data_IF_603456012083
#
_entry.id   IF_603456012083
#
_cell.length_a   1.000
_cell.length_b   1.000
_cell.length_c   1.000
_cell.angle_alpha   90.00
_cell.angle_beta   90.00
_cell.angle_gamma   90.00
#
_symmetry.space_group_name_H-M   'P 1'
#
loop_
_entity.id
_entity.type
_entity.pdbx_description
1 polymer ?
#
# COMPACT_ATOMS: atom_id res chain seq x y z
N UNK A 1 -0.43 38.29 -17.13
CA UNK A 1 0.10 38.20 -15.55
C UNK A 1 0.45 36.95 -15.60
N UNK A 2 1.80 36.28 -15.46
CA UNK A 2 1.67 35.03 -15.68
C UNK A 2 1.61 33.77 -14.53
N UNK A 3 1.28 32.82 -14.64
CA UNK A 3 0.68 32.05 -13.02
C UNK A 3 2.30 31.31 -12.99
N UNK A 4 2.65 31.42 -11.88
CA UNK A 4 3.51 30.88 -10.87
C UNK A 4 3.70 29.18 -10.90
N UNK A 5 4.72 29.06 -11.78
CA UNK A 5 4.84 27.34 -11.55
C UNK A 5 5.59 27.06 -10.36
N UNK A 6 4.97 26.17 -9.66
CA UNK A 6 5.39 25.06 -8.45
C UNK A 6 6.93 24.68 -8.84
N UNK A 7 7.95 25.03 -8.35
CA UNK A 7 8.80 23.94 -8.59
C UNK A 7 9.00 23.03 -8.16
N UNK A 8 8.89 21.08 -8.85
CA UNK A 8 8.54 20.14 -8.02
C UNK A 8 9.94 19.85 -8.67
N UNK A 9 11.11 20.18 -7.73
CA UNK A 9 12.09 19.80 -7.45
C UNK A 9 12.23 18.24 -7.47
N UNK A 10 12.21 17.48 -8.11
CA UNK A 10 12.36 15.52 -8.24
C UNK A 10 13.85 15.86 -9.01
N UNK A 11 14.31 15.52 -7.63
CA UNK A 11 15.80 14.60 -7.81
C UNK A 11 15.95 12.73 -8.62
N UNK A 12 15.22 13.12 -10.15
CA UNK A 12 15.55 12.51 -10.68
C UNK A 12 17.24 12.13 -11.10
N UNK A 13 17.73 11.00 -10.74
CA UNK A 13 19.24 10.47 -10.34
C UNK A 13 19.59 10.40 -11.82
N UNK A 14 21.02 11.10 -12.04
CA UNK A 14 21.38 10.79 -13.68
C UNK A 14 21.34 9.52 -14.73
N UNK A 15 20.59 8.35 -14.39
CA UNK A 15 20.12 7.96 -14.93
C UNK A 15 19.03 7.58 -15.73
N UNK A 16 18.26 8.85 -16.03
CA UNK A 16 17.30 8.82 -16.52
C UNK A 16 17.67 9.77 -18.31
N UNK A 17 18.71 9.85 -18.67
CA UNK A 17 18.92 10.12 -19.94
C UNK A 17 19.54 9.73 -21.07
N UNK A 18 19.82 8.48 -21.06
CA UNK A 18 21.05 7.97 -21.62
C UNK A 18 20.13 6.56 -22.12
N UNK A 19 19.07 7.16 -23.26
CA UNK A 19 17.61 6.10 -23.41
C UNK A 19 18.07 6.37 -25.29
N UNK A 20 18.88 7.29 -25.43
CA UNK A 20 18.71 7.05 -27.07
C UNK A 20 19.41 7.38 -28.10
N UNK A 21 21.05 6.64 -27.99
CA UNK A 21 22.06 6.84 -28.83
C UNK A 21 23.21 5.61 -28.24
N UNK A 22 23.01 4.68 -29.21
CA UNK A 22 24.49 3.79 -29.25
C UNK A 22 22.89 2.29 -29.11
N UNK A 23 23.74 1.27 -30.02
CA UNK A 23 22.82 -0.33 -29.61
C UNK A 23 23.11 -1.04 -28.80
N UNK A 24 24.50 -0.68 -27.84
CA UNK A 24 25.54 -1.44 -27.33
C UNK A 24 25.22 -1.22 -26.05
N UNK A 25 24.06 -0.56 -25.56
CA UNK A 25 23.84 -0.06 -24.54
C UNK A 25 22.98 -1.31 -23.45
N UNK A 26 22.41 -2.12 -24.44
CA UNK A 26 21.58 -3.30 -24.24
C UNK A 26 22.31 -4.00 -23.19
N UNK A 27 23.51 -4.38 -24.06
CA UNK A 27 24.11 -5.60 -23.30
C UNK A 27 24.60 -5.52 -22.26
N UNK A 28 25.24 -4.24 -21.71
CA UNK A 28 25.61 -3.58 -20.93
C UNK A 28 24.89 -3.46 -19.55
N UNK A 29 23.52 -3.00 -19.82
CA UNK A 29 22.86 -3.18 -19.36
C UNK A 29 22.13 -4.50 -18.67
N UNK A 30 21.81 -5.65 -19.57
CA UNK A 30 21.85 -6.98 -19.13
C UNK A 30 22.57 -7.34 -18.42
N UNK A 31 24.37 -7.10 -18.44
CA UNK A 31 25.54 -7.69 -17.48
C UNK A 31 25.52 -7.00 -16.23
N UNK A 32 25.11 -6.03 -16.19
CA UNK A 32 24.65 -5.27 -15.12
C UNK A 32 23.43 -5.26 -14.13
N UNK A 33 22.41 -5.58 -15.03
CA UNK A 33 20.82 -6.45 -13.91
C UNK A 33 21.12 -7.75 -13.83
N UNK A 34 22.26 -8.18 -14.43
CA UNK A 34 22.53 -10.16 -14.05
C UNK A 34 23.39 -9.56 -12.55
N UNK A 35 24.35 -8.59 -12.63
CA UNK A 35 25.14 -8.74 -11.72
C UNK A 35 24.57 -8.32 -10.40
N UNK A 36 23.45 -7.58 -10.96
CA UNK A 36 22.63 -7.15 -9.68
C UNK A 36 21.42 -7.64 -9.08
N UNK A 37 21.57 -8.23 -9.74
CA UNK A 37 20.17 -9.48 -9.82
C UNK A 37 20.07 -10.26 -8.14
N UNK A 38 21.15 -10.65 -7.63
CA UNK A 38 21.23 -11.34 -6.50
C UNK A 38 20.85 -10.59 -5.16
N UNK A 39 21.30 -8.88 -5.46
CA UNK A 39 21.12 -8.36 -4.55
C UNK A 39 19.88 -7.99 -4.74
N UNK A 40 19.08 -7.47 -5.57
CA UNK A 40 17.94 -7.43 -6.03
C UNK A 40 16.45 -8.31 -5.10
N UNK A 41 16.83 -9.41 -5.67
CA UNK A 41 16.24 -10.53 -5.07
C UNK A 41 16.04 -10.60 -3.64
N UNK A 42 17.64 -10.46 -2.99
CA UNK A 42 17.59 -11.04 -1.55
C UNK A 42 16.88 -9.71 -0.77
N UNK A 43 16.79 -8.31 -1.48
CA UNK A 43 16.25 -7.11 -0.93
C UNK A 43 14.46 -7.32 -1.27
N UNK A 44 14.08 -8.45 -2.24
CA UNK A 44 12.89 -8.14 -2.39
C UNK A 44 12.21 -9.35 -1.74
N UNK A 45 13.24 -10.46 -0.99
CA UNK A 45 12.77 -11.11 -0.02
C UNK A 45 12.16 -10.76 1.41
N UNK A 46 13.30 -9.65 1.22
CA UNK A 46 13.56 -9.64 2.93
C UNK A 46 12.41 -8.40 3.14
N UNK A 47 12.10 -7.48 2.02
CA UNK A 47 10.94 -6.65 2.21
C UNK A 47 9.82 -7.86 2.39
N UNK A 48 9.61 -8.93 1.20
CA UNK A 48 8.45 -9.56 1.58
C UNK A 48 8.03 -10.11 3.16
N UNK A 49 9.14 -10.41 3.73
CA UNK A 49 9.09 -11.01 4.92
C UNK A 49 8.77 -10.08 6.11
N UNK A 50 9.50 -8.96 5.87
CA UNK A 50 9.36 -7.98 6.52
C UNK A 50 7.58 -6.82 6.71
N UNK A 51 7.56 -7.29 5.41
CA UNK A 51 5.98 -7.48 5.43
C UNK A 51 4.95 -8.15 5.64
N UNK A 52 5.22 -8.94 5.78
CA UNK A 52 4.34 -10.13 6.62
C UNK A 52 4.40 -10.29 7.84
N UNK A 53 5.23 -9.75 8.63
CA UNK A 53 6.06 -9.60 10.26
C UNK A 53 5.28 -8.56 10.55
N UNK A 54 4.77 -7.40 9.88
CA UNK A 54 4.02 -6.07 10.46
C UNK A 54 2.76 -6.43 10.83
N UNK A 55 2.42 -6.42 12.45
CA UNK A 55 1.29 -6.21 12.84
C UNK A 55 0.53 -4.95 12.86
N UNK A 56 -0.57 -4.63 12.74
CA UNK A 56 -1.31 -3.50 12.40
C UNK A 56 -2.21 -3.14 13.93
N UNK A 57 -1.99 -2.13 14.27
CA UNK A 57 -2.60 -1.54 15.79
C UNK A 57 -4.13 -1.02 15.41
N UNK A 58 -5.28 -1.54 15.89
CA UNK A 58 -6.12 -1.36 15.76
C UNK A 58 -6.54 0.00 16.31
N UNK A 59 -7.74 0.77 15.66
CA UNK A 59 -8.13 2.60 16.05
C UNK A 59 -8.91 1.93 17.10
N UNK A 60 -8.65 2.10 18.79
CA UNK A 60 -9.19 1.73 20.09
C UNK A 60 -9.95 3.60 20.32
N UNK A 61 -9.99 4.49 19.67
CA UNK A 61 -10.37 5.39 20.18
C UNK A 61 -12.03 5.62 20.03
N UNK A 62 -12.87 6.29 20.86
CA UNK A 62 -14.04 6.15 21.31
C UNK A 62 -14.87 4.61 22.02
N UNK A 63 -13.73 3.85 22.15
CA UNK A 63 -14.19 2.53 22.68
C UNK A 63 -13.91 2.45 24.74
N UNK A 64 -14.84 2.19 25.36
CA UNK A 64 -14.39 2.11 26.49
C UNK A 64 -12.64 1.45 27.10
N UNK A 65 -12.52 2.05 27.84
CA UNK A 65 -11.44 1.96 28.16
C UNK A 65 -10.65 0.20 28.63
N UNK A 66 -11.52 -0.38 29.24
CA UNK A 66 -11.58 -1.87 29.29
C UNK A 66 -11.55 -2.47 27.98
N UNK A 67 -12.67 -2.35 27.87
CA UNK A 67 -12.75 -2.72 26.30
C UNK A 67 -11.40 -2.68 25.20
N UNK A 68 -10.88 -1.85 25.13
CA UNK A 68 -9.63 -1.09 24.60
C UNK A 68 -8.25 -2.12 24.70
N UNK A 69 -8.45 -1.94 26.28
CA UNK A 69 -7.02 -2.97 27.32
C UNK A 69 -7.31 -4.22 26.73
N UNK A 70 -8.19 -4.66 26.18
CA UNK A 70 -8.24 -6.17 26.35
C UNK A 70 -8.44 -6.26 24.67
N UNK A 71 -8.96 -5.71 23.93
CA UNK A 71 -8.38 -5.96 22.53
C UNK A 71 -7.44 -5.70 22.15
N UNK A 72 -6.48 -4.73 22.54
CA UNK A 72 -5.16 -4.39 22.11
C UNK A 72 -3.96 -5.71 23.00
N UNK A 73 -4.46 -5.74 24.08
CA UNK A 73 -3.80 -7.24 24.72
C UNK A 73 -3.66 -8.16 24.10
N UNK A 74 -5.22 -8.92 23.23
CA UNK A 74 -5.21 -9.67 22.72
C UNK A 74 -4.43 -9.55 21.12
N UNK A 75 -3.73 -8.45 20.81
CA UNK A 75 -3.17 -8.45 19.66
C UNK A 75 -1.70 -8.65 19.96
N UNK A 76 -1.20 -8.97 21.38
CA UNK A 76 -0.10 -9.18 21.68
C UNK A 76 0.63 -7.86 22.58
N UNK A 77 -0.05 -6.66 22.94
CA UNK A 77 0.84 -5.45 22.68
C UNK A 77 0.37 -5.26 24.41
N UNK A 78 1.56 -4.37 25.26
CA UNK A 78 1.82 -3.92 26.30
C UNK A 78 1.07 -2.47 26.46
N UNK A 79 -0.64 -2.75 27.14
CA UNK A 79 -1.11 -1.18 27.11
C UNK A 79 -1.23 -0.91 28.41
N UNK A 80 -0.35 0.58 28.33
CA UNK A 80 -0.27 1.58 29.73
C UNK A 80 -1.68 2.45 29.28
N UNK A 81 -2.41 3.02 30.47
CA UNK A 81 -2.89 3.91 30.47
C UNK A 81 -2.74 4.99 31.20
N UNK A 82 -2.41 6.45 31.23
CA UNK A 82 -2.24 7.58 31.35
C UNK A 82 -3.39 8.25 31.23
N UNK A 83 -3.83 9.60 32.18
CA UNK A 83 -5.38 10.21 32.66
C UNK A 83 -4.83 11.32 31.06
N UNK A 84 -5.71 11.74 29.94
CA UNK A 84 -5.21 12.73 29.41
C UNK A 84 -5.68 14.43 30.02
N UNK A 85 -4.85 15.23 29.56
CA UNK A 85 -4.41 16.60 29.73
C UNK A 85 -5.77 16.95 29.53
N UNK A 86 -6.81 18.19 30.59
CA UNK A 86 -8.08 18.22 29.89
C UNK A 86 -8.02 19.08 28.60
N UNK A 87 -8.75 19.31 27.63
CA UNK A 87 -9.02 20.04 26.24
C UNK A 87 -10.23 20.00 26.14
N UNK A 88 -10.53 21.22 25.06
CA UNK A 88 -11.76 21.51 24.53
C UNK A 88 -11.97 20.60 24.02
N UNK A 89 -11.39 19.77 22.71
CA UNK A 89 -11.22 18.88 22.07
C UNK A 89 -12.20 17.52 22.57
N UNK A 90 -11.94 17.59 23.56
CA UNK A 90 -12.45 16.26 24.46
C UNK A 90 -13.83 16.44 25.27
N UNK A 91 -14.23 17.98 24.97
CA UNK A 91 -15.54 18.34 26.00
C UNK A 91 -16.48 17.30 25.71
N UNK A 92 -16.74 16.42 24.71
CA UNK A 92 -17.89 15.54 24.34
C UNK A 92 -17.85 13.97 24.76
N UNK A 93 -16.41 14.27 25.08
CA UNK A 93 -16.13 12.17 24.98
C UNK A 93 -17.06 11.68 26.48
N UNK A 94 -17.26 10.43 26.52
CA UNK A 94 -17.42 10.05 27.93
C UNK A 94 -16.26 9.56 29.04
N UNK A 95 -16.87 9.59 30.39
CA UNK A 95 -16.21 9.34 31.52
C UNK A 95 -15.57 7.69 30.97
N UNK A 96 -14.69 7.65 31.08
CA UNK A 96 -13.35 5.79 30.85
C UNK A 96 -13.39 5.82 29.19
N UNK A 97 -13.87 6.86 27.93
CA UNK A 97 -13.93 6.73 26.89
C UNK A 97 -12.02 6.56 26.68
N UNK A 98 -11.43 6.48 25.51
CA UNK A 98 -10.39 6.75 25.31
C UNK A 98 -10.97 7.45 24.31
N UNK A 99 -10.10 8.40 24.92
CA UNK A 99 -9.78 9.92 23.65
C UNK A 99 -8.76 10.02 23.18
N UNK A 100 -7.82 9.37 23.40
CA UNK A 100 -6.46 9.52 22.10
C UNK A 100 -5.28 8.01 22.39
N UNK A 101 -4.56 7.60 21.62
CA UNK A 101 -4.43 6.82 21.63
C UNK A 101 -2.39 6.80 20.96
N UNK A 102 -1.47 6.56 21.52
CA UNK A 102 -0.03 6.44 20.96
C UNK A 102 0.53 4.81 20.94
N UNK A 103 0.85 4.55 19.83
CA UNK A 103 1.06 5.03 18.48
C UNK A 103 -0.06 5.25 17.76
N UNK A 104 -0.75 6.21 16.68
CA UNK A 104 -2.11 6.62 16.12
C UNK A 104 -1.98 5.43 15.38
N UNK A 105 -3.40 4.58 15.13
CA UNK A 105 -3.57 3.55 13.86
C UNK A 105 -3.10 4.15 12.63
N UNK A 106 -2.89 3.55 11.95
CA UNK A 106 -2.91 4.08 10.54
C UNK A 106 -3.61 4.41 9.73
N UNK A 107 -3.48 5.50 9.06
CA UNK A 107 -4.43 5.74 7.85
C UNK A 107 -4.89 4.21 7.03
N UNK A 108 -6.26 3.84 6.57
CA UNK A 108 -6.28 3.31 5.49
C UNK A 108 -6.09 2.68 4.63
N UNK A 109 -5.04 1.91 4.33
CA UNK A 109 -4.54 2.00 2.92
C UNK A 109 -4.67 0.55 2.08
N UNK A 110 -4.44 0.67 0.76
CA UNK A 110 -5.28 -0.18 -0.40
C UNK A 110 -4.94 -1.80 -0.10
N UNK A 111 -4.01 -2.05 0.69
CA UNK A 111 -4.26 -3.34 0.97
C UNK A 111 -5.26 -3.98 2.48
N UNK A 112 -5.96 -3.11 3.48
CA UNK A 112 -6.98 -2.72 3.72
C UNK A 112 -7.96 -2.86 3.44
N UNK A 113 -8.65 -3.32 1.89
CA UNK A 113 -9.61 -2.94 1.23
C UNK A 113 -9.69 -4.54 0.12
N UNK A 114 -10.32 -5.57 0.47
CA UNK A 114 -10.26 -6.79 -0.61
C UNK A 114 -10.90 -6.02 -1.89
N UNK A 115 -10.48 -6.51 -2.66
CA UNK A 115 -11.06 -6.37 -4.23
C UNK A 115 -11.29 -7.62 -4.23
N UNK A 116 -12.77 -7.79 -5.36
CA UNK A 116 -13.20 -8.81 -5.87
C UNK A 116 -13.26 -9.33 -7.52
N UNK A 117 -12.57 -9.81 -7.66
CA UNK A 117 -12.61 -9.93 -9.15
C UNK A 117 -13.61 -10.25 -10.08
N UNK A 118 -14.85 -11.28 -8.81
CA UNK A 118 -15.83 -11.30 -9.96
C UNK A 118 -17.06 -10.25 -10.12
N UNK A 119 -16.96 -9.25 -9.48
CA UNK A 119 -17.68 -8.21 -9.70
C UNK A 119 -16.92 -6.86 -10.21
N UNK A 120 -16.00 -6.90 -10.24
CA UNK A 120 -14.29 -5.62 -10.48
C UNK A 120 -15.11 -4.11 -9.63
N UNK A 121 -15.27 -4.77 -7.46
CA UNK A 121 -15.24 -4.06 -7.01
C UNK A 121 -14.74 -4.29 -5.69
N UNK A 122 -14.53 -2.91 -4.89
CA UNK A 122 -13.72 -3.02 -3.78
C UNK A 122 -14.66 -3.26 -2.36
N UNK A 123 -14.30 -3.72 -1.55
CA UNK A 123 -15.05 -4.31 -0.25
C UNK A 123 -14.41 -3.68 0.64
N UNK A 124 -15.34 -2.88 1.59
CA UNK A 124 -14.63 -1.92 2.90
C UNK A 124 -14.92 -3.12 3.88
N UNK A 125 -14.35 -3.14 4.89
CA UNK A 125 -14.49 -3.70 6.23
C UNK A 125 -16.12 -3.19 6.67
N UNK A 126 -16.77 -2.17 6.30
CA UNK A 126 -18.48 -2.21 6.89
C UNK A 126 -19.18 -2.67 6.37
N UNK A 127 -19.26 -3.38 5.01
CA UNK A 127 -19.90 -4.12 3.78
C UNK A 127 -20.40 -3.44 2.98
N UNK A 128 -19.48 -1.80 2.72
CA UNK A 128 -19.88 -1.05 1.42
C UNK A 128 -19.19 -1.29 0.36
N UNK A 129 -19.67 -1.57 -0.76
CA UNK A 129 -19.26 -1.73 -2.32
C UNK A 129 -18.33 -0.73 -2.87
N UNK A 130 -17.10 -0.53 -3.61
CA UNK A 130 -16.99 0.44 -4.09
C UNK A 130 -16.26 0.17 -5.59
N UNK A 131 -17.81 0.81 -6.54
CA UNK A 131 -17.12 0.49 -8.10
C UNK A 131 -16.36 1.12 -8.69
N UNK A 132 -15.91 0.69 -9.53
CA UNK A 132 -15.45 0.66 -10.66
C UNK A 132 -15.88 2.29 -11.26
N UNK A 133 -15.45 3.16 -11.45
CA UNK A 133 -15.14 4.61 -11.91
C UNK A 133 -14.74 5.09 -13.24
N UNK A 134 -13.53 4.95 -13.55
CA UNK A 134 -13.00 5.10 -14.59
C UNK A 134 -11.11 4.47 -14.61
N UNK A 135 -10.50 4.49 -15.70
CA UNK A 135 -9.03 4.36 -15.81
C UNK A 135 -8.17 5.36 -16.44
N UNK A 136 -7.57 5.14 -15.92
CA UNK A 136 -6.45 7.25 -16.53
C UNK A 136 -5.50 6.82 -17.29
N UNK A 137 -5.21 7.51 -18.42
CA UNK A 137 -4.01 7.28 -19.90
C UNK A 137 -2.93 6.48 -19.14
N UNK A 138 -2.82 6.20 -18.04
CA UNK A 138 -1.71 5.59 -16.82
C UNK A 138 -1.67 4.19 -17.15
N UNK A 139 -3.35 3.74 -17.14
CA UNK A 139 -3.47 2.37 -16.72
C UNK A 139 -3.67 2.24 -15.43
N UNK A 140 -4.28 3.03 -14.87
CA UNK A 140 -5.08 3.03 -12.94
C UNK A 140 -6.31 3.17 -13.01
N UNK A 141 -7.25 1.94 -13.07
CA UNK A 141 -8.37 1.75 -12.57
C UNK A 141 -8.82 2.49 -11.18
N UNK A 142 -9.63 3.46 -11.00
CA UNK A 142 -10.04 4.21 -10.27
C UNK A 142 -11.51 3.43 -9.46
N UNK A 143 -11.44 3.21 -7.97
CA UNK A 143 -12.81 2.87 -7.28
C UNK A 143 -12.87 3.96 -6.36
N UNK A 144 -14.24 4.19 -6.20
CA UNK A 144 -14.51 5.56 -5.96
C UNK A 144 -15.67 4.91 -4.52
N UNK A 145 -15.35 5.66 -3.04
CA UNK A 145 -16.33 5.61 -2.22
C UNK A 145 -17.55 6.58 -2.52
N UNK A 146 -19.13 6.61 -2.01
CA UNK A 146 -19.62 7.33 -2.30
C UNK A 146 -19.42 8.20 -0.97
N UNK A 147 -20.12 9.34 -0.93
CA UNK A 147 -19.90 10.74 -0.23
C UNK A 147 -20.64 10.84 0.68
N UNK A 148 -21.84 10.61 0.05
CA UNK A 148 -23.32 10.53 1.17
C UNK A 148 -23.09 9.18 2.17
N UNK A 149 -22.91 8.56 2.02
CA UNK A 149 -22.30 7.01 2.91
C UNK A 149 -21.29 7.55 3.52
N UNK A 150 -20.23 8.33 2.89
CA UNK A 150 -18.90 8.11 4.22
C UNK A 150 -19.30 9.65 5.20
N UNK A 151 -20.03 10.36 4.93
CA UNK A 151 -20.69 11.32 6.59
C UNK A 151 -20.90 10.30 7.44
N UNK A 152 -21.69 9.48 7.38
CA UNK A 152 -22.25 8.90 8.43
C UNK A 152 -21.58 7.68 8.77
N UNK A 153 -19.77 7.70 8.00
CA UNK A 153 -19.15 6.52 8.27
C UNK A 153 -18.50 6.80 9.64
N UNK A 154 -18.52 5.58 11.06
CA UNK A 154 -17.64 6.37 12.42
C UNK A 154 -16.05 6.25 11.77
N UNK A 155 -15.69 5.24 10.73
CA UNK A 155 -14.06 5.30 10.27
C UNK A 155 -13.45 6.36 8.96
N UNK A 156 -14.67 7.02 9.26
CA UNK A 156 -14.29 8.58 8.11
C UNK A 156 -12.42 8.88 8.52
N UNK A 157 -12.71 9.72 9.31
CA UNK A 157 -11.70 9.68 10.15
C UNK A 157 -10.33 9.06 9.49
N UNK A 158 -10.27 7.88 9.63
CA UNK A 158 -8.99 6.84 9.57
C UNK A 158 -8.90 6.79 8.06
N UNK A 159 -10.30 6.61 7.01
CA UNK A 159 -10.58 5.97 6.45
C UNK A 159 -10.15 7.57 5.31
N UNK A 160 -10.33 8.72 5.29
CA UNK A 160 -9.78 9.75 4.39
C UNK A 160 -9.68 10.82 5.21
N UNK A 161 -9.10 12.09 4.55
CA UNK A 161 -9.40 13.53 5.13
C UNK A 161 -9.48 14.41 4.02
N UNK A 162 -9.93 13.70 2.75
CA UNK A 162 -11.02 14.51 1.74
C UNK A 162 -11.78 15.28 2.49
N UNK A 163 -11.61 16.85 1.84
CA UNK A 163 -12.80 17.90 1.73
C UNK A 163 -14.48 17.19 1.40
N UNK A 164 -14.22 16.44 0.21
CA UNK A 164 -15.09 15.95 -0.45
C UNK A 164 -15.62 14.23 0.36
N UNK A 165 -15.50 13.74 1.44
CA UNK A 165 -15.46 12.89 2.27
C UNK A 165 -15.51 11.74 1.03
N UNK A 166 -14.57 11.28 0.17
CA UNK A 166 -14.41 10.59 -1.00
C UNK A 166 -13.37 10.01 -1.19
N UNK A 167 -13.02 8.60 0.11
CA UNK A 167 -11.33 7.34 -0.81
C UNK A 167 -11.59 7.55 -2.26
N UNK A 168 -10.27 7.68 -2.89
CA UNK A 168 -10.41 6.65 -4.03
C UNK A 168 -9.33 5.62 -3.84
N UNK A 169 -9.36 4.23 -4.38
CA UNK A 169 -8.42 3.58 -4.56
C UNK A 169 -8.10 3.30 -6.15
N UNK A 170 -6.86 3.07 -6.21
CA UNK A 170 -6.54 3.00 -7.40
C UNK A 170 -5.69 1.71 -7.43
N UNK A 171 -5.98 0.76 -8.61
CA UNK A 171 -5.58 -0.70 -9.00
C UNK A 171 -5.02 -0.75 -10.04
N UNK A 172 -3.38 -0.76 -10.76
CA UNK A 172 -3.13 -0.99 -11.70
C UNK A 172 -3.85 -1.84 -12.64
N UNK A 173 -3.67 -2.14 -14.02
CA UNK A 173 -4.34 -2.87 -14.82
C UNK A 173 -3.95 -4.02 -14.59
N UNK A 174 -2.36 -4.11 -14.60
CA UNK A 174 -1.43 -5.35 -14.79
C UNK A 174 -0.90 -5.76 -12.96
N UNK A 175 -1.93 -5.17 -11.99
CA UNK A 175 -1.75 -5.68 -10.63
C UNK A 175 -2.14 -7.26 -10.75
N UNK A 176 -2.48 -7.59 -11.27
CA UNK A 176 -3.20 -9.25 -11.01
C UNK A 176 -2.04 -10.19 -11.78
N UNK A 177 -1.63 -9.86 -13.33
CA UNK A 177 -0.43 -10.56 -13.50
C UNK A 177 1.07 -10.18 -12.36
N UNK A 178 0.85 -9.25 -12.02
CA UNK A 178 1.84 -8.81 -11.01
C UNK A 178 1.70 -9.71 -9.25
N UNK A 179 0.96 -9.83 -8.97
CA UNK A 179 0.50 -10.89 -7.92
C UNK A 179 0.33 -12.25 -8.37
N UNK A 180 0.03 -12.71 -9.45
CA UNK A 180 0.37 -14.20 -10.18
C UNK A 180 2.21 -14.29 -10.17
N UNK A 181 2.38 -13.17 -10.81
CA UNK A 181 4.12 -13.44 -10.55
C UNK A 181 4.67 -13.31 -9.35
N UNK A 182 4.32 -12.86 -8.56
CA UNK A 182 4.74 -12.95 -6.48
C UNK A 182 4.49 -14.45 -6.46
N UNK A 183 3.21 -14.92 -6.63
CA UNK A 183 2.72 -15.70 -5.95
C UNK A 183 3.88 -16.73 -6.54
N UNK A 184 3.97 -17.22 -7.91
CA UNK A 184 5.23 -18.03 -8.47
C UNK A 184 6.25 -17.98 -8.00
N UNK A 185 7.09 -16.52 -7.80
CA UNK A 185 8.58 -16.27 -7.26
C UNK A 185 8.85 -17.11 -6.10
N UNK A 186 7.42 -17.28 -4.93
CA UNK A 186 7.52 -17.44 -3.74
C UNK A 186 7.26 -18.99 -3.92
N UNK A 187 6.99 -19.72 -4.71
CA UNK A 187 6.78 -21.16 -4.80
C UNK A 187 8.01 -22.19 -4.59
N UNK A 188 8.07 -23.27 -3.98
CA UNK A 188 9.14 -23.64 -4.13
C UNK A 188 9.60 -24.38 -5.26
N UNK A 189 11.05 -24.13 -5.66
CA UNK A 189 12.03 -25.02 -6.24
C UNK A 189 12.26 -23.90 -7.44
N UNK A 190 11.02 -22.49 -7.28
CA UNK A 190 11.34 -22.22 -8.61
C UNK A 190 12.29 -21.06 -8.60
N UNK A 191 12.79 -20.46 -7.34
CA UNK A 191 14.28 -19.90 -7.56
C UNK A 191 15.48 -20.29 -8.22
N UNK A 192 15.23 -21.76 -8.02
CA UNK A 192 16.43 -22.82 -8.68
C UNK A 192 16.26 -22.67 -10.39
N UNK A 193 14.90 -22.91 -10.39
CA UNK A 193 14.39 -22.55 -12.42
C UNK A 193 14.52 -21.59 -12.96
N UNK A 194 14.59 -20.57 -12.34
CA UNK A 194 14.58 -19.09 -12.77
C UNK A 194 16.10 -19.10 -12.91
N UNK A 195 17.05 -19.88 -12.29
CA UNK A 195 18.48 -19.83 -11.97
C UNK A 195 18.66 -20.69 -13.32
N UNK A 196 18.43 -21.51 -13.75
CA UNK A 196 18.79 -22.67 -14.52
C UNK A 196 18.40 -22.14 -16.16
N UNK A 197 17.14 -20.82 -15.90
CA UNK A 197 16.85 -20.23 -17.26
C UNK A 197 17.37 -19.08 -17.81
N UNK A 198 18.13 -18.83 -16.84
CA UNK A 198 19.39 -17.90 -17.35
C UNK A 198 20.25 -18.67 -18.39
N UNK A 199 20.76 -19.67 -18.17
CA UNK A 199 21.60 -20.16 -18.70
C UNK A 199 21.43 -21.08 -20.19
N UNK A 200 20.40 -20.69 -20.14
CA UNK A 200 19.92 -21.16 -22.02
C UNK A 200 20.80 -20.07 -22.76
N UNK A 201 21.09 -21.12 -24.13
CA UNK A 201 22.11 -20.41 -24.91
C UNK A 201 21.29 -20.20 -25.69
N UNK A 202 21.46 -18.63 -26.54
CA UNK A 202 20.41 -18.50 -27.94
C UNK A 202 21.63 -19.19 -28.77
N UNK A 203 20.95 -19.96 -30.45
CA UNK A 203 21.65 -20.24 -31.32
C UNK A 203 21.54 -19.03 -32.40
N UNK A 204 22.27 -19.00 -32.79
CA UNK A 204 22.49 -17.70 -33.82
C UNK A 204 23.20 -18.53 -35.64
N UNK A 205 22.44 -19.16 -36.33
CA UNK A 205 23.34 -19.07 -37.24
C UNK A 205 24.29 -18.09 -37.95
N UNK A 206 25.20 -18.12 -38.48
CA UNK A 206 26.65 -17.36 -39.54
C UNK A 206 25.81 -17.47 -41.01
#
# INVERSE_FOLDING_TARGET
MPKTKLKLSRKLGTLGRLFSIIPDTTAIIGKTIENSRPIIEKHMDQRHERQMTLVKIDNVVNLPLEEARQHLKNQGFTVSSIPAKPAKKYATARENEVVQMSPKSGKLRPKDFVYDDHFDCYLFPEHQVWTYRTTTREGYREYKSDPSICVACPLLKVCTESKNHQKVVTRHIWKDYLEICEAIRHQRGMKERYQKRKETESVTLN
#
